data_IF_558299674090
#
_entry.id   IF_558299674090
#
_cell.length_a   1.000
_cell.length_b   1.000
_cell.length_c   1.000
_cell.angle_alpha   90.00
_cell.angle_beta   90.00
_cell.angle_gamma   90.00
#
_symmetry.space_group_name_H-M   'P 1'
#
loop_
_entity.id
_entity.type
_entity.pdbx_description
1 polymer ?
#
# COMPACT_ATOMS: atom_id res chain seq x y z
N UNK A 1 13.57 42.87 8.36
CA UNK A 1 11.78 42.90 8.31
C UNK A 1 11.82 41.45 7.48
N UNK A 2 11.09 40.63 7.79
CA UNK A 2 9.23 40.19 7.76
C UNK A 2 9.03 39.84 6.62
N UNK A 3 8.99 38.25 6.42
CA UNK A 3 7.67 37.75 6.74
C UNK A 3 8.23 35.94 7.05
N UNK A 4 7.96 35.77 8.13
CA UNK A 4 7.71 34.19 8.38
C UNK A 4 6.89 33.69 8.19
N UNK A 5 6.83 33.13 6.64
CA UNK A 5 5.38 32.12 6.31
C UNK A 5 5.65 30.98 7.22
N UNK A 6 5.21 31.15 8.30
CA UNK A 6 4.77 30.08 9.49
C UNK A 6 3.28 29.77 9.63
N UNK A 7 3.36 29.33 8.38
CA UNK A 7 1.72 28.80 8.16
C UNK A 7 1.30 27.21 7.97
N UNK A 8 1.19 26.20 9.01
CA UNK A 8 1.41 24.96 8.66
C UNK A 8 0.11 24.69 7.61
N UNK A 9 0.36 24.32 6.81
CA UNK A 9 -0.21 24.55 5.54
C UNK A 9 -1.67 23.27 5.94
N UNK A 10 -2.90 24.14 5.62
CA UNK A 10 -4.32 23.20 6.31
C UNK A 10 -4.48 22.28 5.60
N UNK A 11 -5.14 21.07 6.14
CA UNK A 11 -5.69 19.77 5.33
C UNK A 11 -6.22 19.89 3.71
N UNK A 12 -6.96 21.12 3.85
CA UNK A 12 -7.39 21.33 2.62
C UNK A 12 -6.67 22.02 1.42
N UNK A 13 -5.31 22.57 1.79
CA UNK A 13 -4.25 22.96 0.80
C UNK A 13 -3.66 21.89 0.73
N UNK A 14 -3.44 20.73 1.08
CA UNK A 14 -2.86 19.26 0.53
C UNK A 14 -3.85 19.07 -0.05
N UNK A 15 -5.32 18.70 -0.02
CA UNK A 15 -6.14 18.26 -1.17
C UNK A 15 -6.23 18.81 -2.42
N UNK A 16 -5.72 20.27 -2.51
CA UNK A 16 -5.94 21.24 -3.49
C UNK A 16 -4.37 20.68 -4.37
N UNK A 17 -3.25 20.22 -3.28
CA UNK A 17 -1.63 20.21 -4.43
C UNK A 17 -1.78 18.86 -4.49
N UNK A 18 -2.13 18.17 -4.01
CA UNK A 18 -2.12 16.85 -4.59
C UNK A 18 -2.80 15.56 -4.54
N UNK A 19 -4.25 16.48 -4.69
CA UNK A 19 -5.54 15.44 -4.96
C UNK A 19 -6.18 14.64 -3.52
N UNK A 20 -7.34 14.24 -3.34
CA UNK A 20 -7.69 13.29 -2.86
C UNK A 20 -6.89 12.12 -2.71
N UNK A 21 -6.92 11.69 -1.53
CA UNK A 21 -6.55 10.05 -1.60
C UNK A 21 -7.27 9.00 -2.25
N UNK A 22 -6.67 8.25 -3.51
CA UNK A 22 -7.29 7.17 -3.97
C UNK A 22 -7.97 6.51 -3.70
N UNK A 23 -8.54 6.26 -2.54
CA UNK A 23 -9.75 5.74 -1.61
C UNK A 23 -10.85 6.73 -1.85
N UNK A 24 -10.51 8.31 -1.39
CA UNK A 24 -11.36 9.17 -1.44
C UNK A 24 -12.18 8.83 -2.47
N UNK A 25 -11.35 9.26 -3.93
CA UNK A 25 -11.69 9.62 -4.99
C UNK A 25 -12.90 7.88 -5.68
N UNK A 26 -12.08 7.39 -5.34
CA UNK A 26 -12.82 6.05 -5.35
C UNK A 26 -14.16 5.83 -4.95
N UNK A 27 -14.20 6.43 -3.62
CA UNK A 27 -15.46 6.27 -3.17
C UNK A 27 -16.80 7.82 -3.90
N UNK A 28 -16.19 8.94 -4.17
CA UNK A 28 -17.31 9.80 -4.41
C UNK A 28 -17.52 8.95 -5.90
N UNK A 29 -17.01 8.12 -6.87
CA UNK A 29 -17.33 7.13 -7.73
C UNK A 29 -17.76 6.25 -7.34
N UNK A 30 -18.22 5.96 -6.72
CA UNK A 30 -18.93 4.71 -5.91
C UNK A 30 -18.63 3.45 -5.74
N UNK A 31 -17.06 3.43 -6.23
CA UNK A 31 -16.10 2.33 -6.67
C UNK A 31 -15.70 1.83 -5.00
N UNK A 32 -15.93 2.48 -3.90
CA UNK A 32 -15.43 1.71 -2.76
C UNK A 32 -16.44 0.94 -1.72
N UNK A 33 -16.47 -0.31 -1.63
CA UNK A 33 -16.81 -1.22 -0.93
C UNK A 33 -17.63 -1.54 0.21
N UNK A 34 -15.78 -0.68 0.81
CA UNK A 34 -16.47 -0.79 2.58
C UNK A 34 -14.53 -1.25 3.18
N UNK A 35 -14.60 -1.80 3.99
CA UNK A 35 -13.32 -1.89 4.92
C UNK A 35 -13.42 -2.89 6.06
N UNK A 36 -13.20 -4.16 6.30
CA UNK A 36 -12.79 -4.99 7.34
C UNK A 36 -11.01 -5.33 7.55
N UNK A 37 -11.42 -5.93 8.87
CA UNK A 37 -10.16 -6.31 9.74
C UNK A 37 -9.94 -7.74 9.94
N UNK A 38 -8.89 -8.46 9.42
CA UNK A 38 -8.75 -9.60 10.25
C UNK A 38 -8.54 -9.98 11.82
N UNK A 39 -8.75 -10.49 12.34
CA UNK A 39 -8.90 -10.87 13.94
C UNK A 39 -8.41 -11.81 13.97
N UNK A 40 -7.53 -12.30 14.90
CA UNK A 40 -7.08 -13.54 15.33
C UNK A 40 -7.94 -14.63 15.80
N UNK A 41 -8.70 -14.43 16.18
CA UNK A 41 -10.21 -15.47 16.49
C UNK A 41 -10.65 -15.65 15.11
N UNK A 42 -10.75 -15.26 13.86
CA UNK A 42 -11.16 -15.74 12.91
C UNK A 42 -10.70 -16.84 12.23
N UNK A 43 -11.36 -18.14 11.68
CA UNK A 43 -11.29 -18.89 10.65
C UNK A 43 -10.31 -18.64 9.56
N UNK A 44 -10.68 -17.53 8.67
CA UNK A 44 -10.02 -16.62 7.64
C UNK A 44 -8.47 -16.25 7.51
N UNK A 45 -8.38 -16.12 9.33
CA UNK A 45 -7.02 -14.98 9.36
C UNK A 45 -6.25 -16.63 10.14
N UNK A 46 -6.53 -17.80 10.52
CA UNK A 46 -5.96 -18.92 10.45
C UNK A 46 -5.90 -19.11 9.35
N UNK A 47 -6.73 -19.42 8.37
CA UNK A 47 -5.88 -19.81 6.75
C UNK A 47 -5.47 -19.09 5.71
N UNK A 48 -5.52 -17.90 6.47
CA UNK A 48 -4.15 -16.84 5.84
C UNK A 48 -3.23 -16.84 6.55
N UNK A 49 -2.95 -17.12 7.64
CA UNK A 49 -1.52 -17.47 8.15
C UNK A 49 -0.73 -18.82 7.69
N UNK A 50 -1.92 -19.35 7.51
CA UNK A 50 -1.79 -21.03 6.96
C UNK A 50 -1.17 -20.76 5.33
N UNK A 51 -1.55 -19.95 4.74
CA UNK A 51 -1.37 -20.25 3.27
C UNK A 51 0.00 -19.00 2.85
N UNK A 52 0.65 -18.05 4.06
CA UNK A 52 1.50 -17.55 4.17
C UNK A 52 2.23 -18.35 4.72
N UNK A 53 2.61 -19.19 5.26
CA UNK A 53 3.31 -20.24 5.95
C UNK A 53 3.97 -21.02 4.68
N UNK A 54 2.94 -21.85 4.09
CA UNK A 54 2.98 -22.47 3.10
C UNK A 54 3.82 -22.01 1.83
N UNK A 55 3.41 -20.16 1.37
CA UNK A 55 4.27 -19.65 0.42
C UNK A 55 5.62 -19.70 0.80
N UNK A 56 6.22 -19.27 2.15
CA UNK A 56 7.25 -19.23 2.55
C UNK A 56 7.92 -20.32 2.56
N UNK A 57 7.49 -21.74 2.62
CA UNK A 57 7.95 -22.94 2.50
C UNK A 57 8.18 -22.94 0.89
N UNK A 58 7.60 -22.58 -0.05
CA UNK A 58 7.51 -22.86 -1.46
C UNK A 58 8.83 -21.83 -2.11
N UNK A 59 8.95 -20.33 -1.41
CA UNK A 59 9.49 -19.50 -1.84
C UNK A 59 10.89 -19.10 -0.52
N UNK A 60 11.48 -20.19 -0.23
CA UNK A 60 12.17 -19.59 1.25
C UNK A 60 13.63 -18.70 1.06
N UNK A 61 13.91 -18.51 -0.17
CA UNK A 61 14.95 -17.22 -0.56
C UNK A 61 14.33 -16.13 -0.50
N UNK A 62 12.96 -15.46 -0.76
CA UNK A 62 12.44 -14.45 -1.11
C UNK A 62 10.86 -14.61 -0.66
N UNK A 63 10.85 -14.35 0.97
CA UNK A 63 9.80 -14.77 2.03
C UNK A 63 8.92 -13.13 1.67
N UNK A 64 7.59 -13.08 1.44
CA UNK A 64 6.93 -11.72 1.72
C UNK A 64 7.43 -11.42 2.93
N UNK A 65 7.56 -10.11 2.27
CA UNK A 65 7.91 -9.36 3.82
C UNK A 65 6.12 -8.41 4.38
N UNK A 66 5.39 -8.38 3.47
CA UNK A 66 4.14 -7.56 3.30
C UNK A 66 3.37 -8.39 4.07
N UNK A 67 2.93 -9.80 3.51
CA UNK A 67 2.47 -10.83 4.28
C UNK A 67 2.50 -11.71 5.61
N UNK A 68 3.71 -11.44 6.12
CA UNK A 68 4.17 -12.05 7.20
C UNK A 68 4.30 -10.56 8.22
N UNK A 69 3.93 -9.31 7.53
CA UNK A 69 3.62 -8.12 8.82
C UNK A 69 2.35 -7.90 8.73
N UNK A 70 1.26 -8.38 7.97
CA UNK A 70 -0.08 -8.62 7.95
C UNK A 70 -0.44 -10.11 9.10
N UNK A 71 0.48 -10.85 9.12
CA UNK A 71 0.43 -12.22 9.69
C UNK A 71 0.82 -11.65 11.50
N UNK A 72 1.71 -10.89 11.54
CA UNK A 72 2.23 -10.35 12.98
C UNK A 72 0.89 -9.28 13.60
N UNK A 73 0.67 -8.24 12.48
CA UNK A 73 -0.36 -7.12 13.00
C UNK A 73 -1.80 -8.20 13.54
N UNK A 74 -2.23 -9.12 12.48
CA UNK A 74 -3.25 -10.34 12.93
C UNK A 74 -3.21 -10.86 14.09
N UNK A 75 -1.59 -11.60 14.99
CA UNK A 75 -1.19 -11.87 15.85
C UNK A 75 -1.40 -10.97 17.20
N UNK A 76 -1.14 -9.74 16.62
CA UNK A 76 -1.30 -8.42 17.87
C UNK A 76 0.28 -8.28 18.22
N UNK A 77 1.15 -8.74 17.31
CA UNK A 77 2.27 -7.63 17.30
C UNK A 77 2.27 -6.20 17.00
N UNK A 78 3.30 -5.22 17.42
CA UNK A 78 3.27 -4.01 17.51
C UNK A 78 4.91 -3.49 17.52
N UNK A 79 5.31 -2.33 16.43
CA UNK A 79 6.67 -1.92 16.93
C UNK A 79 7.48 -2.73 15.68
N UNK A 80 8.64 -2.60 16.46
CA UNK A 80 10.08 -3.22 15.40
C UNK A 80 9.89 -5.20 15.43
N UNK A 81 8.86 -5.27 14.77
CA UNK A 81 9.20 -6.99 15.02
C UNK A 81 9.30 -7.50 13.56
N UNK A 82 10.52 -8.37 13.50
CA UNK A 82 10.92 -9.18 12.21
C UNK A 82 10.65 -10.67 11.89
N UNK A 83 9.85 -10.91 11.54
CA UNK A 83 9.51 -12.56 10.92
C UNK A 83 10.20 -13.40 10.10
N UNK A 84 10.65 -12.13 9.23
CA UNK A 84 12.00 -12.78 8.39
C UNK A 84 13.25 -12.37 8.17
N UNK A 85 14.70 -12.84 7.84
CA UNK A 85 15.43 -12.50 7.66
C UNK A 85 15.95 -11.09 6.34
N UNK A 86 14.94 -11.25 5.88
CA UNK A 86 14.92 -9.89 5.21
C UNK A 86 14.82 -8.80 5.74
N UNK A 87 14.48 -8.82 6.86
CA UNK A 87 13.83 -6.86 6.91
C UNK A 87 14.82 -6.80 8.48
N UNK A 88 15.91 -7.92 8.24
CA UNK A 88 16.95 -7.69 9.41
C UNK A 88 17.78 -6.64 9.51
N UNK A 89 18.16 -5.49 10.14
CA UNK A 89 19.06 -4.52 9.57
C UNK A 89 18.50 -3.34 9.18
N UNK A 90 17.27 -3.75 9.40
CA UNK A 90 15.91 -2.19 8.68
C UNK A 90 15.35 -2.25 9.76
N UNK A 91 14.65 -1.20 9.85
CA UNK A 91 13.52 -0.83 10.84
C UNK A 91 12.34 -0.96 10.28
N UNK A 92 11.76 -2.21 10.51
CA UNK A 92 10.33 -2.86 10.14
C UNK A 92 9.09 -2.36 11.66
N UNK A 93 8.35 -1.29 11.27
CA UNK A 93 7.31 -0.84 12.51
C UNK A 93 5.97 -1.29 12.07
N UNK A 94 5.66 -2.73 12.55
CA UNK A 94 4.24 -3.47 12.56
C UNK A 94 3.31 -2.51 13.32
N UNK A 95 1.94 -2.36 12.69
CA UNK A 95 1.12 -1.47 12.76
C UNK A 95 -0.29 -2.35 12.77
N UNK A 96 -1.35 -2.35 13.83
CA UNK A 96 -2.43 -2.85 13.88
C UNK A 96 -3.24 -3.12 12.42
N UNK A 97 -3.60 -1.40 12.29
CA UNK A 97 -3.44 -1.11 10.55
C UNK A 97 -3.61 -1.78 9.58
N UNK A 98 -2.03 -2.78 10.02
CA UNK A 98 -2.00 -3.82 8.68
C UNK A 98 -2.85 -5.15 8.42
N UNK A 99 -3.90 -5.13 9.31
CA UNK A 99 -4.85 -6.11 9.21
C UNK A 99 -5.95 -5.78 8.69
N UNK A 100 -6.22 -4.94 8.51
CA UNK A 100 -7.45 -3.80 7.69
C UNK A 100 -7.17 -3.84 5.69
N UNK A 101 -8.32 -4.66 5.57
CA UNK A 101 -8.51 -4.53 4.25
C UNK A 101 -9.38 -3.83 3.87
N UNK A 102 -9.32 -3.11 2.56
CA UNK A 102 -9.88 -2.05 1.77
C UNK A 102 -10.92 -2.71 0.52
N UNK A 103 -11.78 -2.67 0.47
CA UNK A 103 -12.13 -3.57 -0.85
C UNK A 103 -12.82 -2.43 -2.01
N UNK A 104 -12.86 -2.67 -3.04
CA UNK A 104 -13.40 -1.90 -4.19
C UNK A 104 -13.99 -2.53 -5.03
N UNK A 105 -14.50 -1.98 -5.44
CA UNK A 105 -15.52 -2.16 -7.50
C UNK A 105 -14.16 -2.43 -8.34
N UNK A 106 -13.92 -3.36 -8.79
CA UNK A 106 -12.49 -3.75 -9.47
C UNK A 106 -12.22 -2.62 -10.77
N UNK A 107 -13.72 -2.45 -11.60
CA UNK A 107 -13.33 -1.82 -12.82
C UNK A 107 -13.04 0.14 -12.49
N UNK A 108 -13.88 0.19 -11.26
CA UNK A 108 -13.67 1.70 -10.41
C UNK A 108 -12.19 1.57 -10.06
N UNK A 109 -11.40 0.91 -9.72
CA UNK A 109 -10.01 0.43 -9.09
C UNK A 109 -8.90 0.59 -10.62
N UNK A 110 -9.56 0.17 -11.16
CA UNK A 110 -8.78 -0.53 -13.15
C UNK A 110 -8.16 0.58 -13.66
N UNK A 111 -9.55 1.67 -13.41
CA UNK A 111 -9.68 2.73 -14.73
C UNK A 111 -8.63 4.30 -13.71
N UNK A 112 -8.13 4.14 -12.85
CA UNK A 112 -7.08 4.86 -11.86
C UNK A 112 -5.63 4.39 -12.22
N UNK A 113 -5.80 3.18 -12.64
CA UNK A 113 -4.33 2.35 -13.11
C UNK A 113 -3.37 2.98 -14.58
N UNK A 114 -3.07 4.35 -14.65
CA UNK A 114 -2.94 5.07 -15.73
C UNK A 114 -2.04 4.23 -16.80
N UNK A 115 -0.87 3.27 -16.37
CA UNK A 115 -0.28 2.65 -17.11
C UNK A 115 -0.59 1.00 -17.55
N UNK A 116 -1.93 0.81 -17.04
CA UNK A 116 -3.02 -0.95 -17.25
C UNK A 116 -2.92 -1.42 -18.44
N UNK A 117 -3.12 -0.46 -19.30
CA UNK A 117 -3.42 -1.16 -20.65
C UNK A 117 -1.79 -1.09 -21.31
N UNK A 118 -0.80 -0.86 -21.04
CA UNK A 118 0.81 -0.75 -20.82
C UNK A 118 0.86 -2.23 -20.65
N UNK A 119 1.11 -2.63 -19.94
CA UNK A 119 1.12 -4.33 -19.21
C UNK A 119 0.37 -5.00 -20.25
N UNK A 120 -0.41 -5.03 -20.30
CA UNK A 120 -1.10 -6.27 -21.57
C UNK A 120 0.11 -6.88 -22.28
N UNK A 121 0.84 -6.54 -22.95
CA UNK A 121 2.11 -7.28 -23.40
C UNK A 121 3.04 -7.92 -22.68
N UNK A 122 3.24 -7.43 -21.60
CA UNK A 122 4.03 -7.80 -20.84
C UNK A 122 4.13 -9.79 -20.20
N UNK A 123 5.61 -10.28 -20.19
CA UNK A 123 5.77 -11.04 -20.14
C UNK A 123 6.64 -11.46 -18.66
N UNK A 124 7.46 -10.44 -17.99
CA UNK A 124 8.21 -10.87 -17.20
C UNK A 124 8.21 -9.70 -16.37
N UNK A 125 8.67 -10.46 -15.16
CA UNK A 125 8.78 -8.97 -14.07
C UNK A 125 9.34 -7.21 -14.35
N UNK A 126 10.39 -8.00 -15.27
CA UNK A 126 11.74 -7.01 -16.03
C UNK A 126 10.69 -5.84 -16.41
N UNK A 127 9.98 -6.74 -17.86
CA UNK A 127 9.25 -5.91 -18.49
C UNK A 127 8.47 -4.83 -18.12
N UNK A 128 7.62 -5.77 -16.76
CA UNK A 128 6.49 -5.13 -15.71
C UNK A 128 7.43 -3.77 -15.38
N UNK A 129 8.56 -3.93 -14.90
CA UNK A 129 9.19 -2.52 -14.26
C UNK A 129 9.41 -1.86 -15.33
N UNK A 130 10.00 -2.13 -16.34
CA UNK A 130 10.46 -0.82 -17.59
C UNK A 130 9.31 -0.11 -17.73
N UNK A 131 8.18 -1.06 -17.92
CA UNK A 131 6.59 0.08 -18.53
C UNK A 131 6.48 1.01 -17.52
N UNK A 132 5.99 0.59 -16.25
CA UNK A 132 6.15 1.66 -15.03
C UNK A 132 7.32 2.12 -14.74
N UNK A 133 8.46 2.52 -15.04
CA UNK A 133 9.48 3.32 -15.27
C UNK A 133 9.37 4.29 -16.32
N UNK A 134 8.91 4.15 -17.81
CA UNK A 134 8.92 4.73 -18.69
C UNK A 134 7.89 5.74 -18.61
N UNK A 135 6.44 4.96 -17.96
CA UNK A 135 5.41 5.71 -17.59
C UNK A 135 5.75 6.94 -16.69
N UNK A 136 6.21 6.73 -15.81
CA UNK A 136 6.71 7.38 -14.12
C UNK A 136 7.78 8.62 -15.27
N UNK A 137 8.78 8.57 -15.90
CA UNK A 137 9.47 9.50 -16.86
C UNK A 137 8.34 10.49 -17.85
N UNK A 138 7.35 9.59 -18.03
CA UNK A 138 6.63 10.43 -19.44
C UNK A 138 5.63 11.37 -18.15
N UNK A 139 5.85 10.88 -17.40
CA UNK A 139 4.84 12.29 -15.99
C UNK A 139 5.20 13.24 -15.77
N UNK A 140 4.79 14.33 -16.65
CA UNK A 140 5.62 15.72 -16.64
C UNK A 140 5.17 16.25 -14.92
N UNK A 141 4.05 15.34 -14.23
CA UNK A 141 4.19 15.81 -12.68
C UNK A 141 3.94 14.78 -11.40
N UNK A 142 4.79 14.20 -10.48
CA UNK A 142 5.38 13.40 -10.05
C UNK A 142 4.65 14.10 -8.75
N UNK A 143 4.18 13.45 -8.03
CA UNK A 143 3.17 14.00 -6.71
C UNK A 143 4.48 14.06 -6.01
N UNK A 144 4.75 15.67 -5.51
CA UNK A 144 5.80 16.20 -4.80
C UNK A 144 5.18 15.54 -3.12
N UNK A 145 6.58 15.03 -2.68
CA UNK A 145 6.35 14.69 -1.18
C UNK A 145 6.14 15.95 -0.38
N UNK A 146 4.65 15.57 0.31
CA UNK A 146 4.30 16.67 1.18
C UNK A 146 4.33 16.37 2.61
N UNK A 147 4.40 16.63 3.53
CA UNK A 147 4.76 16.25 5.44
C UNK A 147 2.57 16.33 5.29
N UNK A 148 2.66 15.34 5.92
CA UNK A 148 1.09 15.14 6.38
C UNK A 148 0.63 16.10 7.30
N UNK A 149 -0.25 16.67 7.48
CA UNK A 149 -0.17 18.13 8.47
C UNK A 149 -0.52 17.18 9.56
N UNK A 150 0.64 16.78 10.69
CA UNK A 150 0.35 16.64 12.29
C UNK A 150 -0.72 17.91 13.02
#
# INVERSE_FOLDING_TARGET
MLNSVSGTPRATDYFQLVGPPRQAALTKQGGFRGAFSLLAGMKESALYASAVEAATKAMSEMPSIVNHSIVSAVEGDFGDVHRTHRTRGSKLWINPLMAMYFTFELEALASHVQYLSLLGPTQTMFEVTAVIDAHQRACDELRPWVGIPI
#
